data_IF_248149661712
#
_entry.id   IF_248149661712
#
_cell.length_a   1.000
_cell.length_b   1.000
_cell.length_c   1.000
_cell.angle_alpha   90.00
_cell.angle_beta   90.00
_cell.angle_gamma   90.00
#
_symmetry.space_group_name_H-M   'P 1'
#
loop_
_entity.id
_entity.type
_entity.pdbx_description
1 polymer ?
#
# COMPACT_ATOMS: atom_id res chain seq x y z
N UNK A 1 -29.11 -15.77 64.96
CA UNK A 1 -28.70 -15.67 66.43
C UNK A 1 -27.70 -14.56 65.76
N UNK A 2 -27.35 -13.33 66.06
CA UNK A 2 -27.14 -12.53 67.21
C UNK A 2 -25.71 -12.08 67.10
N UNK A 3 -24.89 -11.21 66.23
CA UNK A 3 -24.38 -9.61 66.92
C UNK A 3 -23.09 -10.01 68.28
N UNK A 4 -22.15 -9.40 67.77
CA UNK A 4 -21.39 -7.86 68.73
C UNK A 4 -20.55 -7.64 67.69
N UNK A 5 -20.63 -6.27 67.83
CA UNK A 5 -19.31 -5.34 67.69
C UNK A 5 -18.53 -5.04 68.59
N UNK A 6 -17.24 -5.23 68.66
CA UNK A 6 -16.59 -4.55 69.66
C UNK A 6 -15.33 -4.00 69.18
N UNK A 7 -15.26 -2.27 69.75
CA UNK A 7 -14.21 -1.59 69.42
C UNK A 7 -12.99 -1.73 70.42
N UNK A 8 -12.04 -0.97 69.61
CA UNK A 8 -11.25 -0.35 71.23
C UNK A 8 -10.07 -0.85 71.21
N UNK A 9 -8.46 -0.55 70.95
CA UNK A 9 -7.25 -0.33 72.02
C UNK A 9 -6.74 0.81 71.69
N UNK A 10 -6.83 1.34 72.90
CA UNK A 10 -6.29 2.34 72.95
C UNK A 10 -4.39 2.03 73.14
N UNK A 11 -4.11 3.11 72.75
CA UNK A 11 -2.63 3.19 72.66
C UNK A 11 -2.53 4.46 72.37
N UNK A 12 -1.71 5.29 73.65
CA UNK A 12 -2.03 6.27 74.54
C UNK A 12 -0.68 6.68 74.11
N UNK A 13 -0.44 7.82 73.11
CA UNK A 13 0.79 8.92 73.27
C UNK A 13 0.31 9.93 74.25
N UNK A 14 1.32 10.88 74.90
CA UNK A 14 1.29 11.43 76.12
C UNK A 14 1.75 12.86 75.05
N UNK A 15 0.94 13.94 75.10
CA UNK A 15 1.07 15.15 75.21
C UNK A 15 2.22 15.78 76.33
N UNK A 16 3.61 16.07 75.63
CA UNK A 16 4.63 16.68 75.90
C UNK A 16 4.34 18.07 75.44
N UNK A 17 3.80 19.29 75.41
CA UNK A 17 4.10 20.60 74.93
C UNK A 17 5.57 21.01 75.52
N UNK A 18 6.46 21.92 75.08
CA UNK A 18 7.42 22.58 75.77
C UNK A 18 6.73 24.21 75.61
N UNK A 19 6.90 24.56 76.98
CA UNK A 19 6.38 25.90 76.62
C UNK A 19 7.40 26.45 76.15
N UNK A 20 7.23 27.89 75.59
CA UNK A 20 7.81 28.90 75.02
C UNK A 20 8.69 29.39 76.22
N UNK A 21 9.85 29.56 76.04
CA UNK A 21 10.83 30.86 76.64
C UNK A 21 11.59 31.56 75.13
N UNK A 22 11.18 33.03 74.73
CA UNK A 22 12.23 33.41 74.33
C UNK A 22 13.16 34.36 74.70
N UNK A 23 14.55 33.85 73.31
CA UNK A 23 15.28 35.23 73.75
C UNK A 23 16.03 34.99 72.03
N UNK A 24 16.55 36.19 71.86
CA UNK A 24 16.77 36.36 70.15
C UNK A 24 18.20 35.61 69.83
N UNK A 25 17.96 35.45 68.08
CA UNK A 25 19.47 35.37 67.41
C UNK A 25 19.08 34.47 66.14
N UNK A 26 19.66 35.23 65.01
CA UNK A 26 19.75 35.05 63.73
C UNK A 26 19.47 33.79 62.93
N UNK A 27 19.09 33.89 62.19
CA UNK A 27 19.30 32.75 61.41
C UNK A 27 18.34 31.88 60.56
N UNK A 28 16.98 32.09 59.67
CA UNK A 28 16.31 31.55 59.29
C UNK A 28 16.99 30.72 57.81
N UNK A 29 17.32 29.61 57.71
CA UNK A 29 17.57 28.88 56.52
C UNK A 29 17.29 26.99 57.07
N UNK A 30 15.96 26.81 57.05
CA UNK A 30 15.43 25.23 57.84
C UNK A 30 15.64 24.62 56.45
N UNK A 31 16.46 23.63 56.34
CA UNK A 31 16.19 22.93 54.87
C UNK A 31 14.92 22.61 54.03
N UNK A 32 14.85 23.02 52.83
CA UNK A 32 13.39 22.03 52.90
C UNK A 32 13.33 20.45 52.87
N UNK A 33 12.43 20.46 53.48
CA UNK A 33 12.41 18.91 53.67
C UNK A 33 11.90 18.89 52.24
N UNK A 34 12.52 18.35 51.57
CA UNK A 34 11.68 17.57 49.94
C UNK A 34 10.92 16.34 50.15
N UNK A 35 9.73 16.79 50.70
CA UNK A 35 8.86 15.60 51.32
C UNK A 35 8.32 15.02 49.64
N UNK A 36 9.52 14.14 49.26
CA UNK A 36 9.01 13.54 47.97
C UNK A 36 7.48 12.45 48.54
N UNK A 37 6.53 12.74 47.84
CA UNK A 37 5.31 12.75 48.14
C UNK A 37 5.27 10.95 47.49
N UNK A 38 5.24 10.13 48.53
CA UNK A 38 5.12 8.74 48.36
C UNK A 38 3.86 8.34 48.64
N UNK A 39 3.52 8.46 47.35
CA UNK A 39 2.12 8.17 46.63
C UNK A 39 1.59 6.49 47.42
N UNK A 40 1.45 6.82 48.43
CA UNK A 40 1.01 5.43 48.75
C UNK A 40 -0.09 4.47 48.12
N UNK A 41 -0.39 4.81 46.99
CA UNK A 41 -0.85 3.71 45.99
C UNK A 41 -1.42 2.17 46.56
N UNK A 42 -2.08 2.11 47.63
CA UNK A 42 -2.53 0.93 48.57
C UNK A 42 -3.25 -0.13 47.12
N UNK A 43 -3.34 0.05 45.67
CA UNK A 43 -3.19 -1.55 44.84
C UNK A 43 -2.33 -2.16 44.75
N UNK A 44 -1.21 -1.94 45.01
CA UNK A 44 0.14 -3.35 44.86
C UNK A 44 -0.38 -4.15 45.93
N UNK A 45 -0.97 -5.29 46.34
CA UNK A 45 -0.11 -5.97 47.19
C UNK A 45 1.10 -6.32 48.00
N UNK A 46 1.42 -6.06 49.08
CA UNK A 46 2.43 -5.82 49.33
C UNK A 46 3.56 -7.19 49.89
N UNK A 47 2.83 -8.12 49.72
CA UNK A 47 3.63 -9.46 49.86
C UNK A 47 4.95 -9.73 49.19
N UNK A 48 5.91 -10.16 49.58
CA UNK A 48 7.22 -10.57 48.78
C UNK A 48 7.03 -11.45 48.04
N UNK A 49 5.96 -12.61 47.93
CA UNK A 49 5.72 -13.94 46.93
C UNK A 49 5.28 -13.42 45.71
N UNK A 50 4.55 -12.31 45.60
CA UNK A 50 4.22 -11.62 44.54
C UNK A 50 4.94 -10.86 43.86
N UNK A 51 6.33 -10.52 43.84
CA UNK A 51 6.72 -9.64 43.60
C UNK A 51 7.56 -9.09 42.18
N UNK A 52 7.67 -10.84 41.52
CA UNK A 52 8.14 -11.77 40.70
C UNK A 52 6.42 -11.06 39.29
N UNK A 53 5.23 -11.47 39.75
CA UNK A 53 3.99 -11.09 39.45
C UNK A 53 4.05 -9.86 39.02
N UNK A 54 4.48 -9.14 40.02
CA UNK A 54 4.31 -7.49 39.83
C UNK A 54 5.44 -7.20 38.49
N UNK A 55 6.47 -7.72 38.74
CA UNK A 55 7.42 -7.60 37.34
C UNK A 55 7.12 -7.58 36.45
N UNK A 56 6.66 -8.96 36.27
CA UNK A 56 5.82 -10.07 35.09
C UNK A 56 4.48 -8.95 34.35
N UNK A 57 3.68 -8.01 35.37
CA UNK A 57 3.17 -7.12 34.81
C UNK A 57 3.59 -6.02 33.25
N UNK A 58 4.75 -5.85 33.73
CA UNK A 58 5.13 -5.40 32.17
C UNK A 58 6.03 -5.74 31.90
N UNK A 59 5.87 -6.61 30.46
CA UNK A 59 6.48 -7.03 29.72
C UNK A 59 7.13 -6.59 28.50
N UNK A 60 8.25 -5.77 28.31
CA UNK A 60 8.67 -4.98 27.08
C UNK A 60 8.79 -5.91 25.88
N UNK A 61 7.43 -5.98 25.12
CA UNK A 61 7.30 -6.49 23.87
C UNK A 61 8.29 -5.79 22.93
N UNK A 62 8.95 -6.09 22.09
CA UNK A 62 9.73 -5.02 21.28
C UNK A 62 8.67 -5.50 19.81
N UNK A 63 8.23 -3.91 19.42
CA UNK A 63 7.32 -4.61 18.35
C UNK A 63 8.22 -4.41 17.26
N UNK A 64 7.83 -4.88 15.97
CA UNK A 64 8.32 -4.92 14.83
C UNK A 64 7.93 -3.77 13.85
N UNK A 65 9.31 -3.37 13.56
CA UNK A 65 9.14 -2.13 12.95
C UNK A 65 8.17 -2.07 11.55
N UNK A 66 7.95 -1.67 11.49
CA UNK A 66 6.72 -1.19 10.15
C UNK A 66 7.21 -1.22 9.09
N UNK A 67 8.14 -0.01 9.34
CA UNK A 67 8.88 0.80 8.15
C UNK A 67 10.09 -0.21 7.13
N UNK A 68 10.47 -1.17 7.89
CA UNK A 68 11.71 -1.88 7.02
C UNK A 68 11.11 -2.62 6.06
N UNK A 69 11.06 -2.73 5.39
CA UNK A 69 10.36 -3.61 3.98
C UNK A 69 11.41 -5.48 3.87
N UNK A 70 10.44 -6.15 3.87
CA UNK A 70 11.23 -7.48 3.67
C UNK A 70 12.18 -7.83 2.90
N UNK A 71 12.27 -7.24 1.77
CA UNK A 71 13.19 -7.14 0.79
C UNK A 71 14.43 -6.27 0.86
N UNK A 72 14.98 -5.61 2.12
CA UNK A 72 15.40 -4.67 2.30
C UNK A 72 16.45 -5.93 3.68
N UNK A 73 16.57 -6.62 3.95
CA UNK A 73 16.32 -7.32 5.11
C UNK A 73 17.45 -8.40 4.44
N UNK A 74 18.74 -8.75 4.95
CA UNK A 74 19.42 -9.84 4.69
C UNK A 74 19.12 -10.85 4.65
N UNK A 75 19.14 -12.27 4.30
CA UNK A 75 19.04 -13.75 4.56
C UNK A 75 19.24 -13.62 6.20
N UNK A 76 20.76 -13.24 6.62
CA UNK A 76 21.01 -13.37 7.60
C UNK A 76 20.39 -12.56 8.68
N UNK A 77 20.07 -11.37 8.56
CA UNK A 77 19.13 -10.94 9.31
C UNK A 77 18.06 -11.13 9.56
N UNK A 78 17.15 -11.88 8.70
CA UNK A 78 15.79 -12.42 8.70
C UNK A 78 16.03 -13.51 9.48
N UNK A 79 17.33 -14.44 9.76
CA UNK A 79 17.50 -15.58 10.29
C UNK A 79 17.61 -15.39 11.74
N UNK A 80 18.23 -13.86 12.12
CA UNK A 80 18.27 -13.57 13.61
C UNK A 80 17.24 -13.43 13.85
N UNK A 81 16.39 -12.29 12.99
CA UNK A 81 15.19 -12.28 13.79
C UNK A 81 14.05 -13.76 14.13
N UNK A 82 14.14 -14.58 13.18
CA UNK A 82 13.38 -15.23 13.54
C UNK A 82 13.81 -16.64 14.04
N UNK A 83 15.35 -16.24 14.83
CA UNK A 83 15.90 -16.89 16.09
C UNK A 83 15.33 -16.13 17.30
N UNK A 84 15.55 -15.02 17.40
CA UNK A 84 14.96 -14.37 18.30
C UNK A 84 13.48 -14.56 18.73
N UNK A 85 12.74 -14.45 17.92
CA UNK A 85 11.46 -14.67 17.47
C UNK A 85 11.00 -16.28 17.83
N UNK A 86 11.85 -16.90 18.05
CA UNK A 86 12.16 -18.61 18.38
C UNK A 86 11.22 -18.96 17.38
N UNK A 87 10.82 -18.71 16.21
CA UNK A 87 10.33 -19.27 15.34
C UNK A 87 11.44 -20.19 14.44
N UNK A 88 11.16 -21.05 14.23
CA UNK A 88 11.55 -21.57 13.34
C UNK A 88 11.45 -22.00 11.53
N UNK A 89 12.13 -21.84 10.98
CA UNK A 89 11.63 -21.50 9.42
C UNK A 89 10.69 -22.88 8.97
N UNK A 90 9.58 -22.20 8.64
CA UNK A 90 8.68 -23.69 7.93
C UNK A 90 9.70 -24.79 6.90
N UNK A 91 9.51 -26.09 7.16
CA UNK A 91 9.94 -27.26 6.67
C UNK A 91 9.04 -27.09 5.55
N UNK A 92 9.72 -27.27 4.06
CA UNK A 92 8.73 -27.08 3.15
C UNK A 92 8.39 -28.58 2.81
N UNK A 93 7.71 -29.38 3.05
CA UNK A 93 6.76 -30.91 3.10
C UNK A 93 5.64 -30.35 2.24
N UNK A 94 5.78 -30.54 1.18
CA UNK A 94 4.29 -30.08 0.52
C UNK A 94 3.49 -31.36 0.11
N UNK A 95 2.88 -31.81 1.15
CA UNK A 95 1.86 -33.32 0.32
C UNK A 95 1.35 -32.79 -0.61
N UNK A 96 0.64 -31.70 -0.32
CA UNK A 96 -0.51 -31.01 -1.38
C UNK A 96 0.13 -30.03 -2.19
N UNK A 97 0.13 -30.19 -3.89
CA UNK A 97 0.95 -28.68 -4.20
C UNK A 97 -0.17 -28.05 -4.20
N UNK A 98 -0.12 -26.16 -4.39
CA UNK A 98 -0.76 -25.16 -4.40
C UNK A 98 -1.39 -25.74 -6.21
N UNK A 99 -3.07 -25.43 -5.92
CA UNK A 99 -3.52 -25.19 -6.88
C UNK A 99 -3.66 -24.07 -7.87
N UNK A 100 -2.99 -23.46 -8.74
CA UNK A 100 -2.86 -22.23 -9.06
C UNK A 100 -3.58 -21.73 -10.85
N UNK A 101 -4.81 -21.13 -10.48
CA UNK A 101 -5.86 -21.23 -11.11
C UNK A 101 -5.57 -20.12 -12.68
N UNK A 102 -4.84 -19.28 -12.14
CA UNK A 102 -3.95 -17.90 -12.82
C UNK A 102 -2.81 -17.23 -12.73
N UNK A 103 -2.21 -17.18 -13.79
CA UNK A 103 -0.59 -16.96 -14.00
C UNK A 103 -0.25 -15.70 -12.81
N UNK A 104 1.16 -15.51 -12.31
CA UNK A 104 1.10 -14.15 -11.96
C UNK A 104 0.97 -12.94 -12.92
N UNK A 105 1.28 -12.70 -14.20
CA UNK A 105 1.57 -11.53 -14.99
C UNK A 105 1.03 -12.17 -16.65
N UNK A 106 1.12 -10.94 -17.13
CA UNK A 106 0.70 -10.83 -18.66
C UNK A 106 1.94 -11.69 -19.30
N UNK A 107 2.02 -12.84 -19.89
CA UNK A 107 3.28 -13.35 -20.77
C UNK A 107 3.55 -12.86 -22.57
N UNK A 108 4.45 -11.53 -22.64
CA UNK A 108 5.54 -11.02 -23.83
C UNK A 108 3.58 -10.22 -23.91
N UNK A 109 4.05 -8.95 -23.28
CA UNK A 109 2.42 -7.61 -23.37
C UNK A 109 2.92 -7.03 -24.47
N UNK A 110 1.20 -6.95 -25.34
CA UNK A 110 1.15 -6.28 -26.25
C UNK A 110 1.72 -5.20 -26.78
N UNK A 111 2.64 -4.77 -27.29
CA UNK A 111 3.12 -3.14 -27.49
C UNK A 111 2.46 -2.38 -28.41
N UNK A 112 1.41 -1.52 -27.92
CA UNK A 112 0.38 -1.07 -29.01
C UNK A 112 1.22 0.37 -30.22
N UNK A 113 1.32 -0.36 -31.90
CA UNK A 113 2.20 0.64 -32.19
C UNK A 113 1.60 2.37 -31.88
N UNK A 114 2.64 3.02 -32.07
CA UNK A 114 2.40 4.46 -32.03
C UNK A 114 1.57 5.04 -32.52
N UNK A 115 0.66 5.77 -32.19
CA UNK A 115 -0.63 6.65 -33.50
C UNK A 115 -1.75 5.46 -33.76
N UNK A 116 -2.36 4.47 -32.85
CA UNK A 116 -3.22 3.48 -33.28
C UNK A 116 -4.28 4.94 -32.90
N UNK A 117 -4.44 5.77 -32.80
CA UNK A 117 -5.58 6.95 -32.77
C UNK A 117 -5.24 8.21 -33.42
N UNK A 118 -4.14 7.94 -34.24
CA UNK A 118 -3.53 9.31 -35.34
C UNK A 118 -2.68 8.18 -36.06
N UNK A 119 -2.70 8.11 -37.51
CA UNK A 119 -2.45 7.46 -38.68
C UNK A 119 -0.58 8.11 -38.42
N UNK A 120 0.11 7.05 -38.22
CA UNK A 120 1.52 7.36 -38.33
C UNK A 120 1.88 7.52 -40.47
N UNK A 121 2.59 8.44 -40.01
CA UNK A 121 3.32 9.03 -41.11
C UNK A 121 4.48 8.63 -40.99
N UNK A 122 5.20 7.56 -42.31
CA UNK A 122 5.95 6.55 -42.42
C UNK A 122 7.54 6.70 -41.97
N UNK A 123 7.71 6.60 -40.87
CA UNK A 123 9.27 6.44 -40.04
C UNK A 123 9.93 5.19 -40.04
N UNK A 124 11.27 5.32 -40.16
CA UNK A 124 12.24 3.90 -40.39
C UNK A 124 12.02 3.06 -38.88
N UNK A 125 11.62 3.96 -37.86
CA UNK A 125 11.18 3.66 -36.71
C UNK A 125 10.12 2.54 -36.45
N UNK A 126 9.50 3.02 -37.57
CA UNK A 126 8.13 2.31 -37.88
C UNK A 126 8.29 0.98 -38.76
N UNK A 127 9.24 1.04 -39.79
CA UNK A 127 9.09 -0.40 -40.46
C UNK A 127 10.00 -1.75 -38.95
N UNK A 128 10.82 -0.87 -38.27
CA UNK A 128 11.55 -2.37 -37.67
C UNK A 128 10.16 -2.91 -35.95
N UNK A 129 9.65 -1.83 -35.85
CA UNK A 129 7.98 -2.20 -35.29
C UNK A 129 7.04 -3.34 -35.76
N UNK A 130 6.89 -3.12 -37.40
CA UNK A 130 6.26 -3.67 -38.00
C UNK A 130 6.82 -5.30 -38.38
N UNK A 131 8.03 -5.02 -38.36
CA UNK A 131 9.12 -6.58 -38.58
C UNK A 131 8.68 -7.66 -36.98
N UNK A 132 8.79 -6.96 -35.96
CA UNK A 132 8.40 -7.46 -34.76
C UNK A 132 7.01 -7.94 -34.58
N UNK A 133 6.06 -6.94 -35.38
CA UNK A 133 4.46 -7.24 -35.13
C UNK A 133 4.28 -8.62 -36.13
N UNK A 134 4.88 -8.43 -37.42
CA UNK A 134 4.49 -9.82 -38.22
C UNK A 134 4.77 -11.23 -37.13
N UNK A 135 6.47 -11.02 -36.43
CA UNK A 135 7.15 -12.16 -36.42
C UNK A 135 5.73 -12.59 -34.54
N UNK A 136 5.40 -11.28 -33.97
CA UNK A 136 4.37 -11.51 -32.96
C UNK A 136 3.02 -11.91 -33.13
N UNK A 137 2.97 -12.04 -34.88
CA UNK A 137 1.36 -11.93 -34.96
C UNK A 137 1.45 -13.76 -35.60
N UNK A 138 2.44 -14.04 -36.08
CA UNK A 138 3.32 -15.75 -36.38
C UNK A 138 2.76 -16.37 -35.02
N UNK A 139 3.64 -16.06 -34.00
CA UNK A 139 3.09 -16.52 -32.85
C UNK A 139 1.81 -16.66 -31.88
N UNK A 140 1.13 -15.59 -32.70
CA UNK A 140 -0.38 -15.38 -32.10
C UNK A 140 -1.38 -16.82 -32.68
N UNK A 141 -0.98 -16.74 -34.11
CA UNK A 141 -1.67 -17.36 -34.82
C UNK A 141 -1.75 -19.29 -34.59
N UNK A 142 -0.01 -19.52 -33.90
CA UNK A 142 0.25 -20.90 -33.29
C UNK A 142 -0.31 -21.31 -31.95
N UNK A 143 -0.55 -19.54 -31.16
CA UNK A 143 -1.68 -19.80 -29.71
C UNK A 143 -2.85 -20.25 -29.98
N UNK A 144 -3.59 -19.32 -30.91
CA UNK A 144 -5.07 -19.50 -31.08
C UNK A 144 -5.43 -20.49 -32.21
N UNK A 145 -4.49 -21.91 -32.86
CA UNK A 145 -4.57 -23.27 -33.20
C UNK A 145 -4.48 -23.89 -31.68
N UNK A 146 -3.52 -23.47 -30.71
CA UNK A 146 -3.06 -24.18 -29.66
C UNK A 146 -4.76 -24.05 -29.08
N UNK A 147 -4.68 -23.11 -28.99
CA UNK A 147 -6.49 -22.77 -27.97
C UNK A 147 -7.61 -23.62 -28.55
N UNK A 148 -7.24 -23.49 -30.07
CA UNK A 148 -8.51 -24.52 -30.60
C UNK A 148 -8.43 -25.59 -30.51
N UNK A 149 -7.06 -26.25 -30.17
CA UNK A 149 -7.13 -28.02 -30.34
C UNK A 149 -7.28 -28.37 -28.63
N UNK A 150 -7.69 -27.58 -27.55
CA UNK A 150 -8.39 -27.91 -26.54
C UNK A 150 -9.75 -27.46 -26.28
N UNK A 151 -9.96 -26.48 -27.19
CA UNK A 151 -11.37 -25.95 -26.82
C UNK A 151 -11.79 -25.11 -28.07
N UNK A 152 -12.95 -26.90 -28.78
CA UNK A 152 -13.37 -26.31 -30.04
C UNK A 152 -14.53 -25.11 -30.10
N UNK A 153 -15.10 -24.93 -29.06
CA UNK A 153 -15.98 -24.55 -29.60
C UNK A 153 -15.23 -22.56 -29.75
N UNK A 154 -14.23 -22.49 -29.52
CA UNK A 154 -13.08 -21.44 -29.26
C UNK A 154 -13.25 -20.74 -30.82
N UNK A 155 -13.89 -19.20 -30.84
CA UNK A 155 -13.84 -18.52 -32.39
C UNK A 155 -13.45 -17.72 -32.26
N UNK A 156 -12.28 -17.34 -32.38
CA UNK A 156 -11.84 -15.43 -32.50
C UNK A 156 -12.58 -14.18 -32.96
N UNK A 157 -13.61 -14.43 -33.72
CA UNK A 157 -14.53 -13.42 -34.52
C UNK A 157 -15.83 -13.49 -33.30
N UNK A 158 -16.06 -14.45 -32.74
CA UNK A 158 -16.98 -14.58 -31.63
C UNK A 158 -16.20 -14.08 -30.37
N UNK A 159 -15.31 -14.07 -29.57
CA UNK A 159 -14.36 -14.07 -28.77
C UNK A 159 -14.70 -12.35 -27.95
N UNK A 160 -14.81 -11.47 -29.63
CA UNK A 160 -14.94 -9.98 -29.14
C UNK A 160 -16.10 -9.81 -28.26
N UNK A 161 -17.18 -10.01 -28.98
CA UNK A 161 -18.38 -9.69 -28.37
C UNK A 161 -18.27 -10.56 -26.50
N UNK A 162 -18.07 -11.82 -26.67
CA UNK A 162 -18.01 -12.56 -25.38
C UNK A 162 -17.02 -11.81 -24.02
N UNK A 163 -15.47 -11.32 -24.78
CA UNK A 163 -15.11 -10.01 -23.91
C UNK A 163 -15.55 -9.40 -23.43
N UNK A 164 -16.78 -8.36 -24.21
CA UNK A 164 -17.02 -7.03 -23.83
C UNK A 164 -18.44 -7.63 -22.76
N UNK A 165 -19.18 -8.91 -22.77
CA UNK A 165 -20.06 -8.95 -22.01
C UNK A 165 -18.84 -9.71 -20.28
N UNK A 166 -18.04 -10.30 -20.26
CA UNK A 166 -16.99 -10.17 -19.70
C UNK A 166 -16.60 -8.84 -18.77
N UNK A 167 -16.17 -8.42 -19.82
CA UNK A 167 -16.23 -7.03 -19.42
C UNK A 167 -16.57 -5.74 -18.82
N UNK A 168 -18.07 -5.97 -19.16
CA UNK A 168 -19.39 -4.84 -18.61
C UNK A 168 -19.75 -5.62 -17.01
N UNK A 169 -20.02 -6.97 -17.07
CA UNK A 169 -20.69 -8.05 -15.86
C UNK A 169 -19.51 -7.99 -14.65
N UNK A 170 -17.93 -7.37 -14.73
CA UNK A 170 -16.81 -7.56 -14.08
C UNK A 170 -17.21 -6.04 -13.44
N UNK A 171 -17.24 -5.10 -14.41
CA UNK A 171 -17.38 -3.21 -13.81
C UNK A 171 -18.72 -3.30 -13.39
N UNK A 172 -19.70 -4.19 -13.65
CA UNK A 172 -20.84 -3.69 -13.13
C UNK A 172 -21.58 -4.32 -11.27
N UNK A 173 -20.66 -5.96 -11.61
CA UNK A 173 -20.13 -6.42 -10.32
C UNK A 173 -19.44 -5.38 -9.28
N UNK A 174 -18.09 -4.99 -9.77
CA UNK A 174 -17.06 -4.11 -8.82
C UNK A 174 -17.87 -3.08 -8.42
N UNK A 175 -19.18 -2.38 -9.35
CA UNK A 175 -19.69 -1.14 -8.62
C UNK A 175 -20.91 -1.51 -7.85
N UNK A 176 -21.24 -2.39 -8.13
CA UNK A 176 -22.46 -3.30 -6.80
C UNK A 176 -21.29 -3.87 -5.47
N UNK A 177 -19.62 -4.02 -5.91
CA UNK A 177 -19.26 -4.55 -4.69
C UNK A 177 -19.67 -5.52 -4.16
N UNK A 178 -20.36 -6.78 -4.96
CA UNK A 178 -20.49 -7.98 -5.27
C UNK A 178 -19.24 -9.07 -5.24
N UNK A 179 -18.58 -9.34 -3.63
CA UNK A 179 -17.49 -10.03 -3.56
C UNK A 179 -17.28 -11.51 -4.27
N UNK A 180 -18.24 -11.85 -4.21
CA UNK A 180 -18.48 -13.67 -4.53
C UNK A 180 -18.41 -13.81 -6.10
N UNK A 181 -19.34 -13.11 -6.65
CA UNK A 181 -19.70 -13.18 -8.40
C UNK A 181 -18.57 -12.75 -9.07
N UNK A 182 -17.48 -11.96 -8.44
CA UNK A 182 -16.74 -10.81 -9.77
C UNK A 182 -15.65 -11.65 -9.51
N UNK A 183 -15.67 -12.83 -9.01
CA UNK A 183 -14.97 -14.01 -9.36
C UNK A 183 -14.46 -14.96 -10.31
N UNK A 184 -15.76 -15.11 -10.38
CA UNK A 184 -15.93 -15.82 -11.61
C UNK A 184 -15.62 -14.70 -12.99
N UNK A 185 -15.38 -14.02 -13.01
CA UNK A 185 -15.31 -13.32 -13.93
C UNK A 185 -14.37 -12.14 -14.09
N UNK A 186 -13.05 -12.29 -13.44
CA UNK A 186 -12.04 -11.73 -12.71
C UNK A 186 -10.67 -12.62 -12.33
N UNK A 187 -9.83 -12.41 -12.51
CA UNK A 187 -8.44 -13.79 -11.82
C UNK A 187 -8.12 -13.33 -10.89
N UNK A 188 -7.53 -14.09 -10.14
CA UNK A 188 -7.18 -13.98 -8.82
C UNK A 188 -5.87 -12.84 -8.69
N UNK A 189 -5.14 -12.49 -9.81
CA UNK A 189 -4.45 -11.47 -9.71
C UNK A 189 -4.77 -10.23 -10.15
N UNK A 190 -5.68 -10.04 -10.76
CA UNK A 190 -6.68 -8.51 -11.30
C UNK A 190 -7.56 -8.35 -10.22
N UNK A 191 -8.21 -9.08 -9.35
CA UNK A 191 -8.97 -8.87 -8.23
C UNK A 191 -8.46 -7.65 -7.42
N UNK A 192 -7.35 -7.90 -6.88
CA UNK A 192 -6.73 -7.19 -5.94
C UNK A 192 -6.52 -5.67 -6.20
N UNK A 193 -5.92 -5.62 -7.56
CA UNK A 193 -5.82 -4.44 -8.62
C UNK A 193 -7.16 -3.65 -8.45
N UNK A 194 -7.98 -4.53 -9.26
CA UNK A 194 -9.65 -3.70 -9.13
C UNK A 194 -10.21 -3.49 -8.14
N UNK A 195 -10.07 -4.13 -6.80
CA UNK A 195 -10.94 -4.10 -5.60
C UNK A 195 -10.05 -3.10 -4.40
N UNK A 196 -8.77 -2.59 -4.68
CA UNK A 196 -8.04 -1.79 -4.38
C UNK A 196 -8.67 -0.61 -4.18
N UNK A 197 -8.45 0.33 -3.48
CA UNK A 197 -9.55 1.82 -3.46
C UNK A 197 -10.79 1.41 -3.05
N UNK A 198 -11.47 0.25 -4.01
CA UNK A 198 -12.78 0.53 -3.70
C UNK A 198 -13.72 0.55 -2.77
N UNK A 199 -13.40 -0.26 -1.53
CA UNK A 199 -13.86 -0.15 0.02
C UNK A 199 -15.30 0.99 0.13
N UNK A 200 -14.30 2.08 0.55
CA UNK A 200 -14.95 3.19 0.93
C UNK A 200 -14.60 4.11 0.06
N UNK A 201 -15.52 3.77 -1.27
CA UNK A 201 -15.94 4.58 -2.53
C UNK A 201 -17.17 4.11 -2.80
N UNK A 202 -18.26 5.07 -3.73
CA UNK A 202 -19.45 4.65 -4.02
C UNK A 202 -18.64 4.87 -5.62
N UNK A 203 -18.72 3.71 -6.47
CA UNK A 203 -18.53 3.67 -7.68
C UNK A 203 -19.70 4.32 -9.09
N UNK A 204 -20.03 5.15 -9.14
CA UNK A 204 -21.31 4.52 -10.92
C UNK A 204 -19.88 4.60 -11.82
N UNK A 205 -20.27 3.41 -12.21
CA UNK A 205 -19.88 3.12 -14.05
C UNK A 205 -21.02 2.66 -14.80
N UNK A 206 -21.23 3.24 -15.99
CA UNK A 206 -21.91 3.36 -17.54
C UNK A 206 -21.08 2.70 -18.39
N UNK A 207 -21.67 1.32 -19.23
CA UNK A 207 -21.29 1.04 -20.11
C UNK A 207 -22.12 1.73 -21.28
N UNK A 208 -21.93 2.77 -22.33
CA UNK A 208 -22.91 3.30 -23.13
C UNK A 208 -22.65 2.39 -24.40
N UNK A 209 -21.99 2.75 -25.51
CA UNK A 209 -21.53 2.10 -26.54
C UNK A 209 -20.20 1.64 -27.15
N UNK A 210 -20.38 1.17 -27.78
CA UNK A 210 -18.64 0.50 -28.44
C UNK A 210 -18.37 1.73 -29.82
N UNK A 211 -17.70 2.11 -29.81
CA UNK A 211 -17.51 2.92 -30.82
C UNK A 211 -16.58 2.05 -32.33
N UNK A 212 -15.83 1.02 -31.74
CA UNK A 212 -15.57 0.76 -32.68
C UNK A 212 -15.53 -0.97 -31.86
N UNK A 213 -15.98 -2.07 -33.23
CA UNK A 213 -16.36 -3.73 -32.30
C UNK A 213 -15.22 -3.75 -32.13
N UNK A 214 -14.97 -4.94 -30.58
CA UNK A 214 -13.65 -5.69 -30.08
C UNK A 214 -13.15 -6.31 -30.88
N UNK A 215 -11.87 -5.86 -31.06
CA UNK A 215 -10.84 -6.95 -31.78
C UNK A 215 -9.93 -7.38 -31.17
N UNK A 216 -9.57 -8.85 -31.58
CA UNK A 216 -8.22 -9.68 -30.63
C UNK A 216 -7.14 -9.00 -31.53
N UNK A 217 -6.31 -8.75 -30.91
CA UNK A 217 -5.03 -8.19 -31.45
C UNK A 217 -3.77 -9.00 -30.93
N UNK A 218 -3.81 -9.84 -30.18
CA UNK A 218 -2.46 -10.18 -29.57
C UNK A 218 -3.03 -11.88 -28.61
N UNK A 219 -2.86 -13.01 -29.00
CA UNK A 219 -2.71 -14.32 -28.11
C UNK A 219 -1.95 -15.13 -27.22
N UNK A 220 -1.38 -15.52 -26.90
CA UNK A 220 -0.67 -16.36 -26.12
C UNK A 220 -0.71 -17.57 -25.11
N UNK A 221 -0.08 -18.79 -25.35
CA UNK A 221 -0.51 -19.49 -24.91
C UNK A 221 0.93 -19.98 -24.17
N UNK A 222 1.15 -20.95 -22.86
CA UNK A 222 2.63 -20.65 -22.28
C UNK A 222 2.18 -22.01 -21.49
N UNK A 223 2.89 -22.39 -21.14
CA UNK A 223 2.89 -23.95 -19.78
C UNK A 223 3.59 -23.33 -18.61
N UNK A 224 3.15 -23.75 -17.24
CA UNK A 224 3.16 -23.22 -16.25
C UNK A 224 3.23 -24.45 -15.07
N UNK A 225 4.89 -24.67 -14.56
CA UNK A 225 5.00 -25.39 -13.80
C UNK A 225 5.76 -26.71 -14.53
N UNK A 226 4.35 -27.54 -14.61
CA UNK A 226 4.04 -28.82 -15.58
C UNK A 226 3.71 -28.58 -17.09
N UNK A 227 4.01 -29.18 -18.22
CA UNK A 227 3.46 -29.31 -19.11
C UNK A 227 2.19 -29.15 -19.56
N UNK A 228 1.78 -30.11 -18.74
CA UNK A 228 0.13 -30.26 -18.66
C UNK A 228 -0.67 -28.81 -18.02
N UNK A 229 -0.38 -28.39 -17.50
CA UNK A 229 -0.92 -26.39 -17.09
C UNK A 229 -0.25 -25.70 -18.17
N UNK A 230 -1.54 -25.78 -18.96
CA UNK A 230 -1.53 -24.48 -20.25
C UNK A 230 -2.39 -23.66 -19.88
N UNK A 231 -2.12 -22.55 -19.78
CA UNK A 231 -2.62 -20.86 -20.00
C UNK A 231 -2.59 -20.21 -21.16
N UNK A 232 -4.16 -19.93 -21.88
CA UNK A 232 -3.86 -19.10 -22.96
C UNK A 232 -4.25 -17.82 -22.41
N UNK A 233 -3.84 -16.56 -22.71
CA UNK A 233 -3.84 -15.02 -22.84
C UNK A 233 -4.13 -14.69 -23.95
N UNK A 234 -5.46 -14.04 -23.81
CA UNK A 234 -6.03 -13.24 -25.52
C UNK A 234 -5.91 -11.59 -25.18
N UNK A 235 -5.27 -10.77 -26.08
CA UNK A 235 -5.45 -9.29 -25.69
C UNK A 235 -6.63 -8.95 -26.49
N UNK A 236 -7.92 -8.13 -25.86
CA UNK A 236 -8.44 -7.46 -26.76
C UNK A 236 -8.69 -6.05 -26.84
N UNK A 237 -8.22 -5.45 -27.79
CA UNK A 237 -8.73 -3.90 -28.22
C UNK A 237 -10.36 -3.38 -28.13
N UNK A 238 -10.10 -2.82 -26.73
CA UNK A 238 -11.83 -1.61 -26.46
C UNK A 238 -11.57 -0.50 -27.05
N UNK A 239 -12.53 0.03 -27.77
CA UNK A 239 -12.57 1.55 -28.11
C UNK A 239 -14.03 1.68 -27.97
N UNK A 240 -14.27 2.38 -26.45
CA UNK A 240 -15.61 2.30 -26.39
C UNK A 240 -15.78 3.66 -25.34
N UNK A 241 -17.18 4.04 -25.39
CA UNK A 241 -17.96 5.20 -24.51
C UNK A 241 -18.22 4.76 -23.11
N UNK A 242 -17.35 5.47 -22.14
CA UNK A 242 -17.96 5.34 -20.78
C UNK A 242 -18.31 6.50 -20.18
N UNK A 243 -19.02 5.86 -18.85
CA UNK A 243 -19.25 6.97 -18.12
C UNK A 243 -18.61 6.55 -16.67
N UNK A 244 -18.02 7.23 -15.74
CA UNK A 244 -17.43 6.98 -14.19
C UNK A 244 -17.51 8.48 -13.35
N UNK A 245 -18.29 8.12 -12.47
CA UNK A 245 -18.29 8.96 -11.33
C UNK A 245 -17.99 8.10 -9.71
N UNK A 246 -16.88 8.56 -9.50
CA UNK A 246 -16.70 8.33 -8.20
C UNK A 246 -16.70 9.36 -6.75
N UNK A 247 -17.33 8.68 -5.95
CA UNK A 247 -17.86 9.42 -4.43
C UNK A 247 -16.94 9.04 -3.51
N UNK A 248 -16.64 9.72 -2.47
CA UNK A 248 -15.81 9.46 -1.51
C UNK A 248 -16.65 8.91 -0.60
N UNK A 249 -16.75 8.26 0.96
CA UNK A 249 -17.22 7.86 1.81
C UNK A 249 -18.64 8.77 2.11
N UNK A 250 -18.15 10.36 1.96
CA UNK A 250 -19.54 10.97 2.14
C UNK A 250 -19.93 11.28 1.26
N UNK A 251 -20.16 11.02 -0.28
CA UNK A 251 -21.17 11.46 -0.86
C UNK A 251 -20.70 11.98 -2.11
N UNK A 252 -18.95 12.79 -1.49
CA UNK A 252 -19.12 13.58 -2.46
C UNK A 252 -17.77 13.52 -3.53
N UNK A 253 -18.13 13.94 -4.93
CA UNK A 253 -17.51 13.54 -6.16
C UNK A 253 -15.89 13.69 -5.86
N UNK A 254 -15.52 12.58 -6.38
CA UNK A 254 -13.77 12.87 -6.08
C UNK A 254 -12.86 12.66 -7.52
N UNK A 255 -13.52 12.34 -8.19
CA UNK A 255 -13.23 11.88 -10.02
C UNK A 255 -14.20 11.63 -10.74
N UNK A 256 -14.12 12.32 -12.37
CA UNK A 256 -14.96 12.02 -13.31
C UNK A 256 -16.32 13.01 -12.90
N UNK A 257 -17.53 12.41 -13.78
CA UNK A 257 -18.67 12.96 -14.12
C UNK A 257 -20.09 11.73 -14.62
N UNK A 258 -20.61 12.09 -13.73
CA UNK A 258 -21.91 11.06 -14.32
C UNK A 258 -22.60 11.56 -16.05
N UNK A 259 -22.76 12.81 -15.81
CA UNK A 259 -23.22 13.70 -17.23
C UNK A 259 -22.29 12.72 -18.92
N UNK A 260 -20.73 13.59 -18.07
CA UNK A 260 -19.97 13.62 -18.95
C UNK A 260 -19.67 11.84 -19.62
N UNK A 261 -19.82 11.82 -20.85
CA UNK A 261 -19.01 10.34 -21.69
C UNK A 261 -17.43 10.82 -21.97
N UNK A 262 -16.69 9.66 -21.58
CA UNK A 262 -15.39 9.79 -22.39
C UNK A 262 -15.30 8.29 -23.08
N UNK A 263 -14.58 9.00 -24.47
CA UNK A 263 -14.06 8.01 -25.18
C UNK A 263 -12.60 7.49 -24.33
N UNK A 264 -12.51 6.14 -24.29
CA UNK A 264 -11.76 5.14 -23.89
C UNK A 264 -11.50 4.20 -24.79
N UNK A 265 -9.64 4.20 -24.54
CA UNK A 265 -9.16 3.02 -25.81
C UNK A 265 -8.55 2.44 -25.07
N UNK A 266 -8.67 0.99 -24.65
CA UNK A 266 -7.82 -0.46 -23.86
C UNK A 266 -7.73 -1.55 -24.05
N UNK A 267 -6.51 -1.70 -23.96
CA UNK A 267 -6.11 -3.04 -24.24
C UNK A 267 -6.53 -4.00 -23.20
N UNK A 268 -7.39 -4.77 -23.19
CA UNK A 268 -7.82 -5.75 -21.80
C UNK A 268 -7.21 -7.25 -22.23
N UNK A 269 -6.57 -7.84 -21.57
CA UNK A 269 -6.15 -8.90 -21.60
C UNK A 269 -6.65 -10.21 -20.27
N UNK A 270 -7.30 -11.04 -20.68
CA UNK A 270 -8.27 -12.13 -20.60
C UNK A 270 -7.28 -13.51 -20.62
N UNK A 271 -7.74 -14.09 -19.37
CA UNK A 271 -6.67 -15.38 -19.61
C UNK A 271 -8.02 -16.37 -19.21
N UNK A 272 -7.57 -17.81 -19.63
CA UNK A 272 -8.07 -19.01 -19.27
C UNK A 272 -7.25 -19.99 -18.83
N UNK A 273 -7.52 -20.93 -17.94
CA UNK A 273 -6.36 -22.04 -17.87
C UNK A 273 -7.37 -22.92 -18.90
N UNK A 274 -6.75 -23.53 -20.00
CA UNK A 274 -7.22 -23.96 -20.74
C UNK A 274 -7.02 -25.75 -20.64
N UNK A 275 -6.16 -25.99 -20.39
CA UNK A 275 -5.88 -27.70 -19.14
C UNK A 275 -7.20 -28.22 -19.08
N UNK A 276 -7.98 -27.05 -17.74
CA UNK A 276 -9.21 -27.40 -17.13
C UNK A 276 -10.76 -27.12 -17.88
N UNK A 277 -11.22 -28.44 -17.60
CA UNK A 277 -12.84 -29.00 -17.96
C UNK A 277 -13.43 -27.24 -17.90
N UNK A 278 -13.25 -26.84 -16.91
CA UNK A 278 -14.31 -25.92 -15.99
C UNK A 278 -13.41 -24.46 -16.50
N UNK A 279 -12.30 -24.37 -17.22
CA UNK A 279 -11.78 -23.25 -17.38
C UNK A 279 -12.51 -22.31 -18.11
N UNK A 280 -13.04 -21.21 -17.49
CA UNK A 280 -13.73 -19.72 -17.74
C UNK A 280 -12.93 -18.86 -18.52
N UNK A 281 -13.50 -17.61 -19.54
CA UNK A 281 -12.28 -16.57 -19.68
C UNK A 281 -12.43 -15.66 -18.43
N UNK A 282 -11.68 -15.18 -18.28
CA UNK A 282 -11.80 -13.95 -16.75
C UNK A 282 -10.64 -12.98 -17.37
N UNK A 283 -10.82 -11.62 -16.41
CA UNK A 283 -10.26 -10.41 -16.49
C UNK A 283 -9.09 -11.16 -15.75
N UNK A 284 -8.05 -10.61 -16.83
CA UNK A 284 -6.57 -10.83 -15.83
C UNK A 284 -5.66 -9.50 -15.59
N UNK A 285 -5.50 -8.79 -16.64
CA UNK A 285 -4.75 -7.61 -16.49
C UNK A 285 -5.33 -6.39 -17.59
N UNK A 286 -4.86 -5.25 -17.60
CA UNK A 286 -4.75 -4.30 -18.21
C UNK A 286 -3.50 -3.53 -18.91
N UNK A 287 -3.39 -3.27 -20.52
CA UNK A 287 -2.26 -2.69 -21.30
C UNK A 287 -2.22 -1.42 -21.15
N UNK A 288 -1.75 -0.70 -20.55
CA UNK A 288 -1.75 0.91 -20.44
C UNK A 288 -0.49 1.16 -21.58
N UNK A 289 -0.65 1.74 -22.96
CA UNK A 289 0.62 2.38 -23.74
C UNK A 289 1.18 3.47 -23.04
N UNK A 290 2.32 3.33 -23.20
CA UNK A 290 3.02 4.61 -22.41
C UNK A 290 2.83 5.81 -23.50
N UNK A 291 1.91 5.99 -24.54
CA UNK A 291 1.58 7.26 -25.63
C UNK A 291 0.00 7.52 -24.99
N UNK A 292 -0.51 6.54 -23.92
CA UNK A 292 -1.35 7.34 -24.05
C UNK A 292 -2.06 9.18 -22.88
N UNK A 293 -2.36 9.68 -23.59
CA UNK A 293 -2.53 10.36 -22.72
C UNK A 293 -2.62 10.51 -21.39
N UNK A 294 -2.43 11.67 -20.81
CA UNK A 294 -2.44 11.23 -19.26
C UNK A 294 -3.94 11.34 -18.45
N UNK A 295 -4.32 10.62 -17.78
CA UNK A 295 -5.66 10.88 -17.27
C UNK A 295 -5.95 12.00 -16.72
N UNK A 296 -7.63 12.30 -16.64
CA UNK A 296 -7.73 13.75 -16.03
C UNK A 296 -7.39 13.49 -14.35
N UNK A 297 -6.98 15.01 -14.56
CA UNK A 297 -6.64 15.29 -12.95
C UNK A 297 -7.71 15.21 -12.06
N UNK A 298 -7.57 14.91 -10.78
CA UNK A 298 -8.93 15.07 -9.68
C UNK A 298 -8.65 16.64 -9.43
N UNK A 299 -10.12 16.88 -9.38
CA UNK A 299 -10.42 18.16 -8.90
C UNK A 299 -9.48 18.74 -7.69
N UNK A 300 -8.96 17.69 -6.36
CA UNK A 300 -8.47 17.99 -5.39
C UNK A 300 -6.86 18.20 -5.13
N UNK A 301 -6.61 19.19 -4.98
CA UNK A 301 -4.69 19.45 -4.86
C UNK A 301 -4.23 18.66 -3.44
N UNK A 302 -3.15 18.26 -3.59
CA UNK A 302 -2.02 17.61 -2.49
C UNK A 302 -1.20 18.23 -2.32
N UNK A 303 -0.12 18.10 -1.28
CA UNK A 303 0.63 18.63 -1.09
C UNK A 303 1.77 17.86 -1.04
N UNK A 304 2.89 17.69 -1.44
CA UNK A 304 4.28 16.79 -1.54
C UNK A 304 4.96 17.23 -0.56
N UNK A 305 5.12 16.12 0.33
CA UNK A 305 6.17 16.34 1.85
C UNK A 305 7.15 15.68 1.02
N UNK A 306 8.08 16.05 0.27
CA UNK A 306 9.81 15.75 0.26
C UNK A 306 9.81 15.52 1.88
N UNK A 307 10.16 14.15 2.04
CA UNK A 307 10.81 13.86 3.44
C UNK A 307 12.38 13.78 2.96
N UNK A 308 12.73 15.13 4.29
CA UNK A 308 13.99 15.78 4.49
C UNK A 308 14.72 14.18 4.63
N UNK A 309 15.97 14.07 3.42
CA UNK A 309 16.74 12.77 4.18
C UNK A 309 17.57 12.97 5.07
N UNK A 310 17.02 12.64 6.49
CA UNK A 310 17.26 12.45 7.67
C UNK A 310 19.42 12.27 7.35
N UNK A 311 20.34 13.38 7.25
CA UNK A 311 21.55 13.70 6.86
C UNK A 311 21.80 12.17 8.05
N UNK A 312 22.95 11.52 7.61
CA UNK A 312 23.01 10.29 8.68
C UNK A 312 24.64 11.28 9.61
N UNK A 313 23.54 10.83 11.32
CA UNK A 313 24.72 11.43 12.36
C UNK A 313 26.34 11.29 12.06
N UNK A 314 26.38 12.61 11.63
CA UNK A 314 28.01 12.89 11.66
C UNK A 314 29.14 12.12 12.66
N UNK A 315 29.43 10.63 12.90
CA UNK A 315 29.99 10.11 13.42
C UNK A 315 31.28 10.89 13.77
N UNK A 316 31.13 11.76 15.39
CA UNK A 316 32.30 12.18 15.96
C UNK A 316 33.27 11.33 15.95
N UNK A 317 34.00 11.37 15.59
CA UNK A 317 35.96 10.72 15.36
C UNK A 317 35.93 11.11 16.79
N UNK A 318 36.29 9.90 17.53
CA UNK A 318 36.93 9.37 18.33
C UNK A 318 38.21 9.91 19.01
N UNK A 319 38.31 10.92 19.87
CA UNK A 319 39.74 11.99 19.84
C UNK A 319 38.94 13.35 20.75
N UNK A 320 38.57 13.27 21.78
CA UNK A 320 38.97 14.92 22.04
C UNK A 320 38.14 14.77 23.69
N UNK A 321 39.07 14.51 24.71
CA UNK A 321 39.00 14.33 26.39
C UNK A 321 38.30 15.64 26.74
N UNK A 322 37.67 15.62 27.95
CA UNK A 322 36.28 16.51 27.87
C UNK A 322 37.04 17.38 29.09
N UNK A 323 37.25 19.19 28.64
CA UNK A 323 37.62 19.99 30.03
C UNK A 323 36.33 20.44 30.28
N UNK A 324 36.37 20.75 31.96
CA UNK A 324 35.22 20.63 32.58
C UNK A 324 34.68 22.33 32.50
N UNK A 325 33.07 22.35 32.58
CA UNK A 325 31.78 23.13 32.75
C UNK A 325 32.65 24.56 33.98
N UNK A 326 32.59 25.73 33.45
CA UNK A 326 32.28 27.08 34.51
C UNK A 326 31.11 27.69 33.88
N UNK A 327 30.30 27.71 35.13
CA UNK A 327 29.33 28.53 34.36
C UNK A 327 29.38 30.09 34.85
N UNK A 328 28.69 30.70 34.22
CA UNK A 328 28.22 32.04 34.40
C UNK A 328 28.94 33.24 33.82
N UNK A 329 28.29 34.30 32.83
CA UNK A 329 27.72 35.06 32.93
C UNK A 329 27.32 35.53 31.24
N UNK A 330 26.43 36.29 31.44
CA UNK A 330 25.59 37.43 30.73
C UNK A 330 25.97 37.28 29.15
N UNK A 331 24.10 37.28 28.44
CA UNK A 331 24.18 37.57 27.32
C UNK A 331 23.68 38.98 26.90
N UNK A 332 24.13 39.38 25.83
CA UNK A 332 23.35 40.54 25.74
C UNK A 332 22.55 40.20 23.85
N UNK A 333 21.20 40.52 23.95
CA UNK A 333 20.15 40.41 23.07
C UNK A 333 20.44 41.52 21.69
N UNK A 334 20.49 40.74 20.30
CA UNK A 334 20.45 41.29 19.38
C UNK A 334 19.06 40.77 18.65
N UNK A 335 18.05 41.12 18.58
CA UNK A 335 17.35 42.12 18.05
C UNK A 335 17.39 41.26 16.45
N UNK A 336 15.95 40.93 16.53
CA UNK A 336 15.23 40.41 14.68
C UNK A 336 15.69 41.22 13.98
N UNK A 337 16.13 41.33 12.66
CA UNK A 337 16.32 41.98 11.53
C UNK A 337 15.43 41.06 10.22
N UNK A 338 14.55 41.83 10.02
CA UNK A 338 13.82 41.22 8.44
C UNK A 338 14.21 41.20 7.40
N UNK A 339 14.73 40.25 6.89
CA UNK A 339 15.23 40.79 5.90
C UNK A 339 13.92 40.36 4.33
N UNK A 340 13.95 40.89 3.55
CA UNK A 340 13.15 41.37 2.44
C UNK A 340 13.73 40.34 1.06
N UNK A 341 13.16 39.72 0.08
CA UNK A 341 13.14 38.76 -0.27
C UNK A 341 14.49 39.96 -1.54
N UNK A 342 15.03 39.02 -2.22
CA UNK A 342 16.28 39.46 -3.69
C UNK A 342 15.50 39.25 -4.70
N UNK A 343 15.45 40.27 -5.51
CA UNK A 343 14.84 40.84 -6.91
C UNK A 343 15.53 39.67 -7.46
N UNK A 344 15.30 38.84 -8.50
CA UNK A 344 15.95 38.22 -10.06
C UNK A 344 15.76 38.96 -11.16
N UNK A 345 16.86 39.72 -11.85
CA UNK A 345 16.79 40.45 -12.66
C UNK A 345 16.55 39.49 -13.85
N UNK A 346 16.39 39.26 -14.87
CA UNK A 346 16.04 38.33 -15.87
C UNK A 346 15.97 39.38 -17.15
N UNK A 347 17.34 39.37 -17.88
CA UNK A 347 17.33 40.00 -18.99
C UNK A 347 16.58 38.58 -20.02
N UNK A 348 15.42 38.71 -21.55
CA UNK A 348 15.50 37.81 -21.97
C UNK A 348 16.42 38.12 -23.24
N UNK A 349 16.78 36.91 -23.55
CA UNK A 349 17.40 36.67 -24.77
C UNK A 349 16.61 36.14 -26.27
N UNK A 350 16.62 36.98 -27.10
CA UNK A 350 15.38 36.63 -28.10
C UNK A 350 16.62 35.95 -29.04
N UNK A 351 16.73 34.76 -29.48
CA UNK A 351 17.40 34.02 -30.82
C UNK A 351 16.29 33.94 -32.00
N UNK A 352 16.65 34.43 -33.08
CA UNK A 352 15.60 34.02 -34.15
C UNK A 352 15.99 32.66 -34.50
#
# INVERSE_FOLDING_TARGET
MEKLVSAKTCLKFLQVMPQAVSSGGLGVLAPALQMQQVRHRQTKHWKPEFKKLRRQKFVKIELPNFREKPEDISKEEMRSRMKERGVLPPRPWMERPFHISCTGGIFEAYVPPEGDGKKSIISSSGAKQKLEFLEKKSKSLIAVRKIRSYDESFSSDQFGAEAQEIYVAAHTLMAAKEKYKIREYVSERCYPEMMHNVKDKTIHWRFLQSLEPPRVVHARCTEVITKENQFAQVTVRFHTQQMLAIYDRFGRLMHGSEILTKDVLEYVVFEKHISNEYGKWRLHDKIIPDWLPAKQPSPITYRLIEDVEEEPPKELGAGEEPKPLEAGSEQPKEQLQLDTPPERSSKPTLAL
#
